data_IF_380910485281
#
_entry.id   IF_380910485281
#
_cell.length_a   1.000
_cell.length_b   1.000
_cell.length_c   1.000
_cell.angle_alpha   90.00
_cell.angle_beta   90.00
_cell.angle_gamma   90.00
#
_symmetry.space_group_name_H-M   'P 1'
#
loop_
_entity.id
_entity.type
_entity.pdbx_description
1 polymer ?
#
# COMPACT_ATOMS: atom_id res chain seq x y z
N UNK A 1 2.80 55.76 -37.29
CA UNK A 1 2.14 56.01 -35.35
C UNK A 1 1.77 54.97 -34.63
N UNK A 2 3.00 54.88 -33.34
CA UNK A 2 3.05 53.85 -32.11
C UNK A 2 1.84 54.66 -31.04
N UNK A 3 0.71 53.55 -30.77
CA UNK A 3 0.32 53.23 -29.52
C UNK A 3 -0.74 51.80 -29.29
N UNK A 4 -0.92 50.64 -29.22
CA UNK A 4 -0.20 50.84 -27.15
C UNK A 4 0.07 48.97 -26.87
N UNK A 5 0.53 48.87 -26.25
CA UNK A 5 0.64 47.30 -25.42
C UNK A 5 -0.18 47.25 -23.94
N UNK A 6 -0.50 46.12 -23.92
CA UNK A 6 -0.82 45.47 -22.46
C UNK A 6 -2.39 45.98 -22.18
N UNK A 7 -2.59 45.11 -21.37
CA UNK A 7 -3.89 44.74 -19.70
C UNK A 7 -4.86 43.65 -20.97
N UNK A 8 -5.49 43.25 -20.15
CA UNK A 8 -5.35 42.37 -19.05
C UNK A 8 -5.72 40.45 -19.88
N UNK A 9 -4.39 39.93 -19.42
CA UNK A 9 -4.53 38.74 -18.52
C UNK A 9 -5.86 38.88 -17.66
N UNK A 10 -7.03 38.60 -17.56
CA UNK A 10 -8.44 37.89 -17.11
C UNK A 10 -9.24 37.23 -17.78
N UNK A 11 -9.19 36.00 -18.42
CA UNK A 11 -9.96 35.55 -17.16
C UNK A 11 -9.59 34.09 -17.58
N UNK A 12 -9.05 33.21 -16.56
CA UNK A 12 -9.17 31.58 -16.35
C UNK A 12 -10.08 31.78 -15.43
N UNK A 13 -10.96 30.74 -15.49
CA UNK A 13 -11.89 30.10 -15.13
C UNK A 13 -13.41 30.75 -14.86
N UNK A 14 -14.11 30.24 -16.05
CA UNK A 14 -15.55 29.65 -16.22
C UNK A 14 -15.87 28.62 -17.53
N UNK A 15 -16.27 27.90 -16.44
CA UNK A 15 -16.76 26.86 -16.61
C UNK A 15 -16.79 25.78 -17.85
N UNK A 16 -16.35 24.31 -18.04
CA UNK A 16 -17.48 23.17 -17.62
C UNK A 16 -19.23 23.82 -18.17
N UNK A 17 -19.73 23.23 -19.18
CA UNK A 17 -20.94 23.99 -19.61
C UNK A 17 -21.20 23.61 -21.35
N UNK A 18 -21.99 22.60 -21.29
CA UNK A 18 -22.74 21.96 -22.54
C UNK A 18 -21.73 21.54 -23.53
N UNK A 19 -21.35 20.76 -24.05
CA UNK A 19 -21.32 19.80 -25.37
C UNK A 19 -22.75 19.56 -25.42
N UNK A 20 -23.79 20.17 -25.32
CA UNK A 20 -24.61 20.04 -26.36
C UNK A 20 -24.62 19.70 -27.79
N UNK A 21 -25.19 17.83 -27.76
CA UNK A 21 -24.73 17.76 -28.93
C UNK A 21 -25.65 18.12 -30.15
N UNK A 22 -25.44 19.04 -30.70
CA UNK A 22 -25.98 19.95 -32.28
C UNK A 22 -25.69 18.43 -33.00
N UNK A 23 -26.74 17.58 -33.42
CA UNK A 23 -27.24 17.04 -34.56
C UNK A 23 -27.01 17.84 -35.38
N UNK A 24 -26.52 17.85 -36.49
CA UNK A 24 -26.62 18.60 -37.82
C UNK A 24 -27.09 17.50 -38.94
N UNK A 25 -28.00 17.69 -38.62
CA UNK A 25 -29.39 16.97 -39.90
C UNK A 25 -28.04 17.05 -41.26
N UNK A 26 -27.54 15.91 -41.42
CA UNK A 26 -26.87 15.66 -42.78
C UNK A 26 -27.71 15.97 -43.95
N UNK A 27 -27.84 17.30 -44.49
CA UNK A 27 -28.72 17.76 -45.85
C UNK A 27 -28.24 16.30 -47.10
N UNK A 28 -29.12 15.71 -47.38
CA UNK A 28 -28.83 14.79 -48.59
C UNK A 28 -28.10 15.15 -49.78
N UNK A 29 -27.38 15.01 -49.97
CA UNK A 29 -26.34 15.18 -51.18
C UNK A 29 -26.75 14.52 -52.58
N UNK A 30 -26.90 15.28 -53.29
CA UNK A 30 -27.41 15.34 -55.19
C UNK A 30 -26.33 14.39 -56.05
N UNK A 31 -26.32 13.81 -56.99
CA UNK A 31 -26.22 13.00 -57.85
C UNK A 31 -24.99 14.08 -58.03
N UNK A 32 -23.57 13.89 -57.92
CA UNK A 32 -22.35 14.38 -58.31
C UNK A 32 -21.74 14.85 -57.33
N UNK A 33 -22.42 15.21 -56.45
CA UNK A 33 -21.15 15.66 -55.44
C UNK A 33 -20.58 14.56 -54.67
N UNK A 34 -19.06 15.15 -53.96
CA UNK A 34 -18.53 14.04 -53.31
C UNK A 34 -18.46 15.05 -51.82
N UNK A 35 -18.29 14.03 -50.79
CA UNK A 35 -18.06 14.43 -49.46
C UNK A 35 -17.15 13.42 -48.72
N UNK A 36 -16.10 13.95 -48.19
CA UNK A 36 -15.12 14.03 -47.32
C UNK A 36 -15.63 13.44 -45.71
N UNK A 37 -15.67 12.35 -45.48
CA UNK A 37 -16.20 11.94 -43.68
C UNK A 37 -15.04 11.25 -43.04
N UNK A 38 -14.58 11.93 -42.01
CA UNK A 38 -14.01 11.49 -41.01
C UNK A 38 -15.07 10.69 -39.90
N UNK A 39 -14.37 9.17 -40.28
CA UNK A 39 -14.56 8.25 -39.24
C UNK A 39 -13.93 8.51 -38.18
N UNK A 40 -14.90 8.64 -36.82
CA UNK A 40 -13.97 8.86 -35.90
C UNK A 40 -14.10 6.97 -34.81
N UNK A 41 -13.28 6.80 -34.58
CA UNK A 41 -13.18 5.05 -34.06
C UNK A 41 -13.94 5.21 -33.14
N UNK A 42 -15.52 4.47 -32.81
CA UNK A 42 -16.01 4.35 -31.22
C UNK A 42 -14.90 3.25 -30.36
N UNK A 43 -15.64 3.39 -28.95
CA UNK A 43 -14.53 2.65 -28.06
C UNK A 43 -14.90 1.33 -28.09
N UNK A 44 -13.61 0.51 -28.23
CA UNK A 44 -14.48 -1.05 -28.65
C UNK A 44 -15.00 -1.68 -27.34
N UNK A 45 -16.58 -1.76 -27.00
CA UNK A 45 -17.51 -2.40 -26.13
C UNK A 45 -16.64 -4.10 -26.27
N UNK A 46 -15.39 -4.46 -25.35
CA UNK A 46 -15.48 -5.83 -25.14
C UNK A 46 -16.15 -6.24 -24.02
N UNK A 47 -16.59 -6.91 -24.01
CA UNK A 47 -17.28 -7.84 -22.71
C UNK A 47 -15.90 -8.77 -22.21
N UNK A 48 -15.88 -8.99 -21.05
CA UNK A 48 -14.84 -10.29 -20.59
C UNK A 48 -13.13 -9.93 -20.96
N UNK A 49 -12.63 -9.24 -21.20
CA UNK A 49 -11.46 -9.08 -22.01
C UNK A 49 -10.06 -9.39 -20.64
N UNK A 50 -9.86 -10.66 -20.98
CA UNK A 50 -8.72 -11.13 -19.96
C UNK A 50 -7.54 -10.71 -20.44
N UNK A 51 -5.99 -10.66 -20.48
CA UNK A 51 -4.88 -10.48 -20.56
C UNK A 51 -3.75 -10.65 -19.45
N UNK A 52 -3.29 -11.82 -19.65
CA UNK A 52 -2.01 -12.68 -18.63
C UNK A 52 -1.16 -11.41 -19.41
N UNK A 53 -0.28 -10.80 -18.44
CA UNK A 53 1.13 -9.99 -18.69
C UNK A 53 2.25 -10.71 -17.94
N UNK A 54 3.31 -11.08 -19.25
CA UNK A 54 4.50 -11.21 -18.21
C UNK A 54 5.66 -10.40 -17.98
N UNK A 55 6.07 -10.78 -17.11
CA UNK A 55 6.75 -9.57 -16.36
C UNK A 55 8.10 -8.55 -17.28
N UNK A 56 8.31 -9.08 -18.52
CA UNK A 56 8.81 -8.27 -19.65
C UNK A 56 7.80 -6.83 -19.75
N UNK A 57 6.43 -7.57 -20.04
CA UNK A 57 5.81 -6.84 -20.76
C UNK A 57 5.05 -5.57 -19.58
N UNK A 58 4.85 -6.02 -18.64
CA UNK A 58 4.73 -5.01 -17.30
C UNK A 58 5.90 -3.63 -17.46
N UNK A 59 6.75 -4.35 -17.55
CA UNK A 59 8.26 -3.16 -18.13
C UNK A 59 7.92 -1.72 -18.89
N UNK A 60 7.22 -2.36 -19.78
CA UNK A 60 6.80 -1.55 -21.18
C UNK A 60 5.58 -0.59 -20.86
N UNK A 61 5.07 -0.70 -19.34
CA UNK A 61 3.74 -0.30 -19.51
C UNK A 61 4.41 1.39 -18.99
N UNK A 62 3.17 2.53 -19.09
CA UNK A 62 3.80 3.62 -19.12
C UNK A 62 3.75 3.73 -17.44
N UNK A 63 4.49 4.62 -16.74
CA UNK A 63 4.86 4.36 -15.24
C UNK A 63 3.47 5.13 -14.27
N UNK A 64 2.40 5.58 -15.22
CA UNK A 64 1.00 6.16 -14.44
C UNK A 64 0.10 5.07 -14.54
N UNK A 65 0.56 4.23 -15.02
CA UNK A 65 -0.38 3.17 -15.09
C UNK A 65 0.13 1.60 -14.08
N UNK A 66 1.34 1.30 -14.57
CA UNK A 66 2.23 0.91 -13.36
C UNK A 66 1.67 0.97 -12.03
N UNK A 67 1.90 2.62 -11.43
CA UNK A 67 1.57 2.99 -10.47
C UNK A 67 0.07 3.06 -9.97
N UNK A 68 -0.71 2.73 -10.71
CA UNK A 68 -2.22 2.65 -10.31
C UNK A 68 -2.56 1.27 -10.42
N UNK A 69 -2.22 0.22 -11.20
CA UNK A 69 -2.11 -1.27 -11.08
C UNK A 69 -1.89 -1.70 -9.94
N UNK A 70 -0.03 -1.71 -9.09
CA UNK A 70 0.12 -1.91 -8.12
C UNK A 70 -0.66 -1.77 -6.87
N UNK A 71 -1.17 -0.89 -7.19
CA UNK A 71 -2.56 -0.63 -5.77
C UNK A 71 -3.51 -1.74 -5.37
N UNK A 72 -3.84 -1.80 -6.97
CA UNK A 72 -4.86 -2.65 -6.90
C UNK A 72 -4.42 -4.28 -6.87
N UNK A 73 -3.09 -5.11 -7.45
CA UNK A 73 -2.92 -6.25 -7.51
C UNK A 73 -2.38 -6.26 -6.22
N UNK A 74 -2.14 -5.46 -5.42
CA UNK A 74 -1.03 -5.63 -3.80
C UNK A 74 -2.71 -6.60 -2.96
N UNK A 75 -2.81 -7.86 -2.68
CA UNK A 75 -2.96 -8.23 -1.86
C UNK A 75 -2.73 -7.43 -0.38
N UNK A 76 -3.78 -6.80 0.24
CA UNK A 76 -3.22 -6.65 1.23
C UNK A 76 -3.47 -7.76 2.60
N UNK A 77 -4.44 -8.81 2.49
CA UNK A 77 -4.65 -9.99 3.15
C UNK A 77 -4.74 -11.12 2.34
N UNK A 78 -4.07 -12.06 2.35
CA UNK A 78 -3.88 -12.80 2.08
C UNK A 78 -4.98 -14.34 1.35
N UNK A 79 -4.97 -14.44 0.11
CA UNK A 79 -5.55 -15.51 -0.84
C UNK A 79 -4.93 -16.92 0.28
N UNK A 80 -5.95 -18.02 0.24
CA UNK A 80 -6.05 -19.10 1.00
C UNK A 80 -4.73 -20.12 1.04
N UNK A 81 -3.72 -19.82 -0.49
CA UNK A 81 -2.54 -20.63 -0.84
C UNK A 81 -1.57 -20.46 -0.27
N UNK A 82 -0.80 -19.68 0.81
CA UNK A 82 0.44 -19.71 0.96
C UNK A 82 1.48 -18.11 0.52
N UNK A 83 1.09 -17.56 -0.19
CA UNK A 83 1.56 -16.69 -0.74
C UNK A 83 1.96 -15.61 0.44
N UNK A 84 3.28 -15.23 0.43
CA UNK A 84 3.39 -14.49 1.41
C UNK A 84 3.00 -13.11 1.20
N UNK A 85 2.50 -12.25 1.86
CA UNK A 85 1.62 -10.88 1.79
C UNK A 85 2.54 -9.76 1.96
N UNK A 86 1.97 -8.72 1.11
CA UNK A 86 2.35 -6.99 1.45
C UNK A 86 2.84 -7.06 2.76
N UNK A 87 2.01 -7.09 3.89
CA UNK A 87 1.80 -7.07 5.31
C UNK A 87 2.72 -7.85 5.99
N UNK A 88 3.27 -9.22 5.50
CA UNK A 88 3.87 -10.62 6.13
C UNK A 88 5.50 -9.65 5.38
N UNK A 89 5.63 -9.61 4.48
CA UNK A 89 6.81 -9.04 3.53
C UNK A 89 7.17 -7.53 3.95
N UNK A 90 6.56 -6.87 4.82
CA UNK A 90 6.79 -5.50 5.34
C UNK A 90 7.25 -5.77 6.90
N UNK A 91 6.71 -6.94 7.55
CA UNK A 91 6.72 -7.10 8.94
C UNK A 91 8.14 -7.93 9.04
N UNK A 92 8.42 -8.55 8.07
CA UNK A 92 9.48 -9.47 8.40
C UNK A 92 10.43 -8.93 7.97
N UNK A 93 10.60 -7.42 6.66
CA UNK A 93 11.84 -6.47 6.77
C UNK A 93 12.11 -5.93 7.97
N UNK A 94 11.02 -5.33 8.70
CA UNK A 94 11.24 -4.67 9.72
C UNK A 94 11.35 -5.64 11.04
N UNK A 95 11.28 -6.83 11.53
CA UNK A 95 11.70 -8.28 12.11
C UNK A 95 13.54 -8.07 11.79
N UNK A 96 13.75 -8.48 10.38
CA UNK A 96 15.31 -8.39 10.11
C UNK A 96 16.18 -7.39 10.41
N UNK A 97 15.70 -6.34 10.72
CA UNK A 97 16.86 -4.97 11.54
C UNK A 97 17.02 -5.26 12.66
N UNK A 98 18.19 -4.70 12.99
CA UNK A 98 19.17 -4.46 13.94
C UNK A 98 18.41 -3.46 14.79
N UNK A 99 17.55 -3.47 16.32
CA UNK A 99 17.37 -2.52 16.72
C UNK A 99 18.64 -1.09 17.66
N UNK A 100 19.45 -1.72 17.17
CA UNK A 100 20.83 -1.06 17.42
C UNK A 100 21.29 -0.04 16.12
N UNK A 101 20.68 -0.14 15.13
CA UNK A 101 20.88 0.56 13.86
C UNK A 101 20.81 1.90 13.91
N UNK A 102 22.37 2.87 13.91
CA UNK A 102 22.30 4.11 14.06
C UNK A 102 21.36 5.13 13.04
N UNK A 103 20.54 4.33 12.36
CA UNK A 103 19.64 4.60 10.73
C UNK A 103 18.38 4.81 11.66
N UNK A 104 18.40 4.18 12.32
CA UNK A 104 16.46 4.12 12.66
C UNK A 104 16.30 5.89 13.32
N UNK A 105 15.01 5.82 13.73
CA UNK A 105 14.92 7.19 14.70
C UNK A 105 14.24 6.32 15.49
N UNK A 106 14.32 7.00 16.87
CA UNK A 106 13.62 6.59 18.03
C UNK A 106 12.45 5.85 18.14
N UNK A 107 11.74 6.20 17.61
CA UNK A 107 10.33 5.62 17.67
C UNK A 107 10.20 4.36 16.62
N UNK A 108 11.27 4.45 15.32
CA UNK A 108 11.66 3.06 14.97
C UNK A 108 12.49 1.64 15.62
N UNK A 109 13.44 2.24 15.85
CA UNK A 109 14.49 1.60 16.93
C UNK A 109 13.51 0.56 17.86
N UNK A 110 12.40 1.79 19.07
CA UNK A 110 11.34 1.22 19.94
C UNK A 110 10.64 0.46 18.88
N UNK A 111 10.07 0.66 18.19
CA UNK A 111 9.13 -0.59 17.36
C UNK A 111 9.85 -1.87 16.73
N UNK A 112 10.98 -2.04 16.18
CA UNK A 112 11.97 -2.96 15.91
C UNK A 112 11.86 -3.58 17.67
N UNK A 113 12.01 -3.32 18.56
CA UNK A 113 12.96 -3.34 20.06
C UNK A 113 11.35 -4.67 20.28
N UNK A 114 10.44 -3.66 20.11
CA UNK A 114 8.77 -4.21 20.71
C UNK A 114 8.50 -5.03 20.28
N UNK A 115 8.83 -5.37 18.85
CA UNK A 115 8.03 -6.45 17.79
C UNK A 115 9.43 -7.63 18.01
N UNK A 116 10.54 -7.85 18.60
CA UNK A 116 11.94 -8.42 18.91
C UNK A 116 11.15 -9.21 20.56
N UNK A 117 10.94 -8.45 20.77
CA UNK A 117 10.66 -8.60 22.54
C UNK A 117 10.17 -10.21 22.47
N UNK A 118 10.94 -11.15 23.68
CA UNK A 118 10.59 -12.09 24.28
C UNK A 118 10.61 -12.01 25.52
N UNK A 119 9.72 -13.10 26.45
CA UNK A 119 9.56 -13.33 27.84
C UNK A 119 11.56 -12.88 28.69
N UNK A 120 12.05 -13.29 27.37
CA UNK A 120 13.53 -13.34 28.05
C UNK A 120 14.30 -12.02 27.86
N UNK A 121 13.62 -10.70 27.04
CA UNK A 121 14.17 -9.50 26.75
C UNK A 121 13.25 -8.90 27.46
N UNK A 122 12.09 -9.29 28.00
CA UNK A 122 11.17 -7.98 28.01
C UNK A 122 11.62 -7.55 29.57
N UNK A 123 11.80 -6.05 29.18
CA UNK A 123 11.63 -5.59 30.90
C UNK A 123 10.62 -4.85 31.47
N UNK A 124 10.27 -5.82 32.73
CA UNK A 124 9.17 -5.66 33.53
C UNK A 124 8.99 -4.37 34.02
N UNK A 125 9.99 -3.66 34.42
CA UNK A 125 10.47 -2.63 35.64
C UNK A 125 9.16 -1.42 35.10
N UNK A 126 8.53 -1.38 36.54
CA UNK A 126 7.54 -0.50 36.18
C UNK A 126 6.15 -0.83 35.81
N UNK A 127 5.79 -1.91 35.54
CA UNK A 127 5.02 -2.62 35.37
C UNK A 127 4.00 -3.68 36.07
N UNK A 128 3.47 -3.76 36.34
CA UNK A 128 2.42 -4.72 37.29
C UNK A 128 2.76 -6.10 37.49
N UNK A 129 3.54 -6.51 36.45
CA UNK A 129 4.37 -7.38 36.62
C UNK A 129 5.92 -7.36 37.36
N UNK A 130 6.20 -6.38 37.63
CA UNK A 130 7.29 -6.03 38.45
C UNK A 130 7.66 -7.22 39.46
N UNK A 131 6.71 -7.17 40.38
CA UNK A 131 7.19 -8.46 41.56
C UNK A 131 7.36 -9.94 41.01
N UNK A 132 7.40 -10.16 39.84
CA UNK A 132 7.97 -11.71 39.66
C UNK A 132 9.39 -11.15 39.22
N UNK A 133 10.15 -10.05 39.16
CA UNK A 133 11.50 -10.15 39.06
C UNK A 133 12.34 -10.54 40.77
N UNK A 134 11.26 -10.51 41.75
CA UNK A 134 12.11 -10.46 42.91
C UNK A 134 11.13 -12.18 43.28
N UNK A 135 10.11 -12.14 42.89
CA UNK A 135 9.51 -13.39 43.45
C UNK A 135 9.85 -14.80 42.68
N UNK A 136 9.91 -14.88 41.36
CA UNK A 136 10.56 -16.04 41.08
C UNK A 136 12.03 -16.95 41.14
N UNK A 137 12.73 -15.80 41.56
CA UNK A 137 13.84 -16.34 41.62
C UNK A 137 14.09 -17.12 43.27
N UNK A 138 13.08 -16.58 44.20
CA UNK A 138 12.77 -16.94 45.42
C UNK A 138 12.15 -18.48 45.33
N UNK A 139 11.29 -18.90 44.49
CA UNK A 139 11.28 -19.77 43.76
C UNK A 139 11.61 -20.59 43.16
N UNK A 140 13.12 -20.63 42.92
CA UNK A 140 13.76 -21.23 42.08
C UNK A 140 13.11 -21.39 40.71
N UNK A 141 12.51 -20.43 40.11
CA UNK A 141 12.39 -20.06 38.34
C UNK A 141 12.81 -18.99 38.56
N UNK A 142 13.24 -19.09 36.79
CA UNK A 142 13.47 -18.08 36.34
C UNK A 142 12.03 -16.95 36.18
N UNK A 143 12.84 -15.74 35.99
CA UNK A 143 11.41 -14.66 35.19
C UNK A 143 11.28 -14.99 34.06
N UNK A 144 12.12 -15.23 32.76
CA UNK A 144 11.72 -15.32 31.55
C UNK A 144 10.77 -16.87 31.86
N UNK A 145 10.53 -17.89 32.03
CA UNK A 145 10.33 -19.15 32.58
C UNK A 145 8.53 -18.84 32.94
N UNK A 146 8.27 -18.08 33.68
CA UNK A 146 7.85 -17.74 34.82
C UNK A 146 6.40 -17.01 33.59
N UNK A 147 6.94 -16.01 33.19
CA UNK A 147 6.51 -15.21 32.04
C UNK A 147 6.00 -15.89 30.81
N UNK A 148 6.93 -16.37 30.70
CA UNK A 148 6.61 -17.49 29.08
C UNK A 148 5.11 -18.39 29.68
N UNK A 149 5.15 -18.93 30.70
CA UNK A 149 4.05 -19.67 31.51
C UNK A 149 3.03 -18.95 31.47
N UNK A 150 2.94 -17.96 32.12
CA UNK A 150 1.94 -16.93 32.09
C UNK A 150 0.88 -16.36 30.95
N UNK A 151 2.10 -16.10 29.82
CA UNK A 151 1.42 -15.56 28.33
C UNK A 151 1.27 -16.95 28.01
N UNK A 152 1.61 -18.50 27.66
CA UNK A 152 1.56 -19.38 27.21
C UNK A 152 2.71 -19.08 25.81
N UNK A 153 3.83 -18.50 25.97
CA UNK A 153 4.76 -18.49 24.94
C UNK A 153 5.88 -19.13 25.62
N UNK A 154 6.98 -19.29 24.53
CA UNK A 154 8.20 -20.17 25.05
C UNK A 154 9.16 -18.90 25.49
N UNK A 155 10.17 -19.26 26.36
CA UNK A 155 10.67 -17.66 26.78
C UNK A 155 11.56 -17.42 25.96
N UNK A 156 12.33 -17.78 24.48
CA UNK A 156 12.55 -17.30 23.80
C UNK A 156 12.10 -16.65 22.70
N UNK A 157 10.74 -17.35 22.50
CA UNK A 157 10.07 -16.90 21.50
C UNK A 157 9.27 -15.37 21.59
N UNK A 158 9.44 -14.55 20.14
CA UNK A 158 8.72 -13.61 20.25
C UNK A 158 7.64 -13.49 20.44
N UNK A 159 6.58 -12.13 21.59
CA UNK A 159 5.78 -12.02 21.82
C UNK A 159 4.44 -12.29 20.78
N UNK A 160 4.84 -11.30 19.29
CA UNK A 160 4.20 -11.48 18.68
C UNK A 160 4.96 -12.21 17.33
N UNK A 161 4.06 -12.71 16.43
CA UNK A 161 4.70 -13.70 15.51
C UNK A 161 3.66 -13.06 14.10
N UNK A 162 4.27 -13.31 12.90
CA UNK A 162 3.79 -12.70 11.79
C UNK A 162 2.37 -13.25 11.42
N UNK A 163 2.15 -14.47 12.39
CA UNK A 163 0.50 -15.32 11.73
C UNK A 163 -0.33 -14.84 12.46
N UNK A 164 0.15 -13.98 13.97
CA UNK A 164 -0.71 -13.38 14.86
C UNK A 164 -1.57 -11.91 14.39
N UNK A 165 -0.86 -11.85 13.49
CA UNK A 165 -0.95 -10.32 13.23
C UNK A 165 -1.28 -9.94 11.91
N UNK A 166 -1.61 -11.12 10.78
CA UNK A 166 -2.57 -11.30 9.86
C UNK A 166 -3.91 -11.45 9.68
N UNK A 167 -3.99 -12.46 11.23
CA UNK A 167 -5.61 -13.18 11.49
C UNK A 167 -6.22 -11.81 12.21
N UNK A 168 -5.69 -11.08 12.58
CA UNK A 168 -6.30 -9.25 13.14
C UNK A 168 -7.17 -8.64 12.29
#
# INVERSE_FOLDING_TARGET
MRRWSALCLLVALIGCGDDEEKQVEAKPLRVGETRQVELWFTPLDVTNFEKTLGRLDLRKLPPHILERTWLTDIELRGVDNGAPQLIDHALAAILSRDPADPTLSPAEANLVRLLQMSPATADLSGTAMAPLLDLAPNLGFSVPEVLGAALGVAPDQAFLSPADVGEA
#
